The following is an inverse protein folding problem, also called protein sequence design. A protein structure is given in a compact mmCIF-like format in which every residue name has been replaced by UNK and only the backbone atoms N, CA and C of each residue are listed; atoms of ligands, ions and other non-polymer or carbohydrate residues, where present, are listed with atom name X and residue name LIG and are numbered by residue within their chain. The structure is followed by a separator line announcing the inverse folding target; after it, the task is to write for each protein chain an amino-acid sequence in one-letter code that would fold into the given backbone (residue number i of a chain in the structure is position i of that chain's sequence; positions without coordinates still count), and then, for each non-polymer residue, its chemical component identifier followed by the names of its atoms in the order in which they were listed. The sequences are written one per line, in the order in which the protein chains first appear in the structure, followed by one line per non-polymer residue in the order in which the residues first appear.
data_IF_490310513870
#
_entry.id   IF_490310513870
#
_cell.length_a   1.000
_cell.length_b   1.000
_cell.length_c   1.000
_cell.angle_alpha   90.00
_cell.angle_beta   90.00
_cell.angle_gamma   90.00
#
_symmetry.space_group_name_H-M   'P 1'
#
loop_
_entity.id
_entity.type
_entity.pdbx_description
1 polymer ?
#
# COMPACT_ATOMS: atom_id res chain seq x y z
N UNK A 1 -5.70 2.41 12.42
CA UNK A 1 -5.04 1.45 13.14
C UNK A 1 -4.55 0.11 12.36
N UNK A 2 -6.10 -0.35 11.71
CA UNK A 2 -6.17 -1.95 11.06
C UNK A 2 -4.48 -1.70 9.85
N UNK A 3 -5.12 -0.45 8.91
CA UNK A 3 -4.19 -0.41 7.79
C UNK A 3 -2.69 0.01 8.17
N UNK A 4 -2.23 0.19 9.16
CA UNK A 4 -0.94 0.77 9.42
C UNK A 4 -0.93 -1.23 10.00
N UNK A 5 -1.29 -1.51 10.75
CA UNK A 5 -1.03 -3.01 10.95
C UNK A 5 -0.80 -4.23 9.87
N UNK A 6 -1.66 -4.00 8.78
CA UNK A 6 -1.66 -4.95 7.80
C UNK A 6 -0.65 -4.77 6.79
N UNK A 7 0.24 -3.07 6.90
CA UNK A 7 1.67 -2.91 6.30
C UNK A 7 2.62 -3.13 7.33
N UNK A 8 2.47 -3.39 8.37
CA UNK A 8 3.30 -4.18 9.31
C UNK A 8 3.45 -5.29 9.55
N UNK A 9 2.30 -5.99 9.39
CA UNK A 9 2.63 -7.43 9.10
C UNK A 9 2.37 -8.30 7.71
N UNK A 10 2.82 -7.96 7.03
CA UNK A 10 2.53 -8.73 5.36
C UNK A 10 1.19 -8.85 4.83
N UNK A 11 0.36 -8.37 5.38
CA UNK A 11 -1.32 -8.76 4.88
C UNK A 11 -1.41 -10.04 5.51
N UNK A 12 -0.94 -10.34 7.05
CA UNK A 12 -1.47 -11.57 7.13
C UNK A 12 -2.42 -10.86 8.40
N UNK A 13 -2.32 -9.83 8.83
CA UNK A 13 -4.13 -9.26 9.34
C UNK A 13 -4.33 -8.11 8.81
N UNK A 14 -5.59 -7.60 8.41
CA UNK A 14 -6.58 -7.31 7.48
C UNK A 14 -6.92 -5.68 8.15
N UNK A 15 -7.28 -4.52 7.65
CA UNK A 15 -7.79 -3.88 8.09
C UNK A 15 -9.31 -3.77 8.43
N UNK A 16 -10.14 -4.99 7.47
CA UNK A 16 -11.31 -5.14 7.64
C UNK A 16 -11.39 -6.02 8.80
N UNK A 17 -10.72 -6.78 9.11
CA UNK A 17 -10.82 -8.41 10.59
C UNK A 17 -10.69 -7.15 11.69
N UNK A 18 -9.86 -6.00 11.72
CA UNK A 18 -9.53 -5.70 13.19
C UNK A 18 -10.86 -4.53 12.80
N UNK A 19 -12.07 -3.80 12.22
CA UNK A 19 -13.37 -3.17 12.29
C UNK A 19 -14.22 -3.98 12.60
N UNK A 20 -14.22 -5.57 11.88
CA UNK A 20 -15.19 -6.51 12.27
C UNK A 20 -15.48 -7.15 14.39
N UNK A 21 -13.65 -6.97 14.26
CA UNK A 21 -13.62 -7.17 15.57
C UNK A 21 -14.38 -6.13 16.67
N UNK A 22 -13.39 -5.02 16.54
CA UNK A 22 -14.22 -3.56 17.02
C UNK A 22 -15.40 -3.49 17.12
N UNK A 23 -15.89 -3.89 15.88
CA UNK A 23 -17.61 -3.82 15.78
C UNK A 23 -18.42 -4.73 16.95
N UNK A 24 -18.26 -6.21 16.89
CA UNK A 24 -18.31 -7.42 17.59
C UNK A 24 -18.10 -7.05 19.25
N UNK A 25 -17.01 -6.84 19.38
CA UNK A 25 -16.45 -6.59 20.92
C UNK A 25 -17.02 -5.51 21.60
N UNK A 26 -16.92 -4.26 20.71
CA UNK A 26 -18.01 -2.73 20.67
C UNK A 26 -19.47 -3.34 21.26
N UNK A 27 -20.30 -3.98 20.66
CA UNK A 27 -21.47 -4.41 20.98
C UNK A 27 -21.55 -5.33 22.08
N UNK A 28 -21.00 -6.10 21.78
CA UNK A 28 -21.24 -7.44 23.13
C UNK A 28 -20.56 -6.68 25.01
N UNK A 29 -19.64 -5.47 24.28
CA UNK A 29 -19.00 -4.48 26.04
C UNK A 29 -20.44 -3.48 25.99
N UNK A 30 -21.05 -3.15 24.98
CA UNK A 30 -21.88 -1.95 25.46
C UNK A 30 -23.06 -2.62 26.18
N UNK A 31 -23.78 -4.15 25.98
CA UNK A 31 -24.40 -5.16 26.67
C UNK A 31 -24.45 -5.57 28.05
N UNK A 32 -23.39 -5.38 28.36
CA UNK A 32 -23.04 -6.33 29.05
C UNK A 32 -21.41 -5.58 30.54
N UNK A 33 -21.22 -4.35 30.32
CA UNK A 33 -20.20 -3.39 30.94
C UNK A 33 -20.82 -2.95 31.72
N UNK A 34 -20.41 -2.55 32.54
CA UNK A 34 -20.74 -1.75 34.34
C UNK A 34 -20.78 -0.15 34.20
N UNK A 35 -19.89 0.02 32.87
CA UNK A 35 -19.67 1.04 32.56
C UNK A 35 -19.64 1.40 31.21
N UNK A 36 -20.61 1.90 29.94
CA UNK A 36 -20.94 1.35 28.85
C UNK A 36 -20.31 3.30 28.18
N UNK A 37 -19.80 3.96 29.14
CA UNK A 37 -19.17 5.23 28.58
C UNK A 37 -17.72 5.11 28.40
N UNK A 38 -16.79 3.32 28.41
CA UNK A 38 -15.85 3.64 28.20
C UNK A 38 -15.90 2.97 26.60
N UNK A 39 -14.77 3.27 25.82
CA UNK A 39 -14.81 3.10 24.48
C UNK A 39 -13.63 2.28 24.19
N UNK A 40 -13.78 0.78 23.88
CA UNK A 40 -13.13 -0.80 23.36
C UNK A 40 -12.85 0.12 22.27
N UNK A 41 -11.36 0.00 22.08
CA UNK A 41 -10.45 0.52 20.69
C UNK A 41 -9.21 -0.29 21.03
N UNK A 42 -8.89 -0.48 19.48
CA UNK A 42 -6.90 -0.57 19.22
C UNK A 42 -6.19 0.81 20.02
N UNK A 43 -5.36 0.68 20.71
CA UNK A 43 -4.48 1.56 21.23
C UNK A 43 -3.29 1.64 20.52
N UNK A 44 -2.52 3.20 20.34
CA UNK A 44 -1.01 2.94 19.73
C UNK A 44 -0.16 1.90 20.26
N UNK A 45 0.19 1.92 21.79
CA UNK A 45 0.77 0.60 21.98
C UNK A 45 0.66 -0.21 22.12
N UNK A 46 0.02 -0.72 22.32
CA UNK A 46 -0.89 -2.18 21.19
C UNK A 46 -0.56 -2.44 20.03
N UNK A 47 -0.62 -1.38 19.15
CA UNK A 47 -0.02 -1.32 18.16
C UNK A 47 1.62 -1.36 18.06
N UNK A 48 2.21 -1.05 18.57
CA UNK A 48 3.83 -1.12 18.94
C UNK A 48 4.81 -2.48 19.15
N UNK A 49 3.29 -2.52 20.62
CA UNK A 49 3.47 -4.31 20.51
C UNK A 49 3.42 -5.21 19.80
N UNK A 50 2.25 -5.17 18.73
CA UNK A 50 2.74 -6.20 18.02
C UNK A 50 3.36 -6.30 16.89
N UNK A 51 3.74 -5.47 16.36
CA UNK A 51 4.71 -4.99 15.68
C UNK A 51 5.95 -5.37 16.25
N UNK A 52 6.48 -5.64 17.39
CA UNK A 52 7.46 -5.80 18.10
C UNK A 52 7.28 -7.65 18.15
N UNK A 53 6.02 -8.06 18.40
CA UNK A 53 5.94 -9.30 18.34
C UNK A 53 6.34 -10.31 16.73
N UNK A 54 5.62 -9.62 15.87
CA UNK A 54 5.66 -9.98 14.27
C UNK A 54 7.67 -10.13 14.11
N UNK A 55 7.94 -8.89 14.24
CA UNK A 55 9.25 -9.07 14.12
C UNK A 55 10.26 -9.90 15.05
N UNK A 56 9.50 -10.33 16.30
CA UNK A 56 10.23 -11.57 16.78
C UNK A 56 9.88 -12.86 16.18
N UNK A 57 8.83 -13.08 15.83
CA UNK A 57 8.13 -14.55 15.16
C UNK A 57 9.11 -14.19 14.14
N UNK A 58 9.67 -13.29 13.44
CA UNK A 58 10.38 -13.51 12.20
C UNK A 58 11.65 -14.01 12.17
N UNK A 59 12.07 -13.25 13.28
CA UNK A 59 13.39 -13.68 13.49
C UNK A 59 13.93 -14.83 14.49
N UNK A 60 12.90 -15.57 14.97
CA UNK A 60 12.86 -16.98 15.36
C UNK A 60 11.49 -17.95 14.45
N UNK A 61 11.92 -17.25 13.57
CA UNK A 61 10.94 -18.29 12.39
C UNK A 61 10.12 -19.08 12.75
N UNK A 62 9.14 -18.56 13.62
CA UNK A 62 7.83 -18.96 13.94
C UNK A 62 6.92 -18.39 13.32
N UNK A 63 5.89 -19.21 13.47
CA UNK A 63 4.24 -18.40 12.51
C UNK A 63 3.24 -17.76 13.26
N UNK A 64 3.27 -16.20 12.70
CA UNK A 64 3.03 -15.40 13.56
C UNK A 64 1.67 -15.94 14.21
N UNK A 65 0.62 -15.96 13.10
CA UNK A 65 -1.26 -16.14 13.65
C UNK A 65 -0.88 -17.47 15.08
N UNK A 66 -0.58 -18.35 14.72
CA UNK A 66 -0.93 -19.49 15.99
C UNK A 66 0.00 -19.29 17.23
N UNK A 67 0.71 -18.20 17.21
CA UNK A 67 1.73 -17.88 18.40
C UNK A 67 1.25 -16.31 18.77
N UNK A 68 0.41 -15.55 17.96
CA UNK A 68 -0.56 -14.56 18.92
C UNK A 68 -1.90 -15.42 19.17
N UNK A 69 -2.64 -16.12 18.73
CA UNK A 69 -3.62 -16.85 19.63
C UNK A 69 -2.94 -17.80 20.86
N UNK A 70 -2.17 -17.78 21.01
CA UNK A 70 -1.25 -18.60 21.75
C UNK A 70 -0.89 -17.72 23.23
N UNK A 71 -0.64 -16.51 22.63
CA UNK A 71 -0.54 -15.35 23.47
C UNK A 71 -2.22 -14.95 24.21
N UNK A 72 -2.83 -14.89 23.21
CA UNK A 72 -4.42 -14.27 23.40
C UNK A 72 -4.67 -15.48 24.68
N UNK A 73 -4.26 -16.64 25.00
CA UNK A 73 -5.26 -17.56 25.17
C UNK A 73 -4.59 -17.59 26.57
N UNK A 74 -3.48 -17.32 26.70
CA UNK A 74 -2.91 -17.04 28.34
C UNK A 74 -3.13 -15.98 28.81
N UNK A 75 -3.47 -14.84 28.04
CA UNK A 75 -4.02 -13.17 28.57
C UNK A 75 -5.06 -13.68 29.20
N UNK A 76 -6.17 -14.30 28.15
CA UNK A 76 -7.49 -14.70 28.58
C UNK A 76 -7.51 -15.71 30.03
N UNK A 77 -6.51 -16.40 30.09
CA UNK A 77 -6.34 -17.09 31.24
C UNK A 77 -6.15 -16.48 32.92
N UNK A 78 -4.84 -15.26 32.58
CA UNK A 78 -4.47 -14.74 33.55
C UNK A 78 -5.95 -13.04 33.87
N UNK A 79 -6.76 -13.49 32.98
CA UNK A 79 -7.53 -12.42 33.06
C UNK A 79 -8.34 -12.98 34.38
N UNK A 80 -8.71 -14.37 34.23
CA UNK A 80 -9.70 -14.81 34.80
C UNK A 80 -9.40 -15.26 35.82
N UNK A 81 -8.08 -15.57 36.01
CA UNK A 81 -7.41 -15.33 37.74
C UNK A 81 -7.36 -14.35 38.39
N UNK A 82 -6.80 -13.43 37.81
CA UNK A 82 -6.83 -11.64 37.89
C UNK A 82 -8.76 -11.39 38.97
N UNK A 83 -9.72 -11.65 37.92
CA UNK A 83 -10.69 -11.63 38.55
C UNK A 83 -11.20 -12.43 39.68
N UNK A 84 -10.63 -14.00 39.49
CA UNK A 84 -11.16 -15.11 40.55
C UNK A 84 -10.67 -14.41 42.04
N UNK A 85 -9.26 -13.70 41.68
CA UNK A 85 -8.30 -13.28 43.04
C UNK A 85 -8.61 -11.93 43.53
N UNK A 86 -10.10 -11.32 42.75
CA UNK A 86 -10.32 -10.19 43.37
C UNK A 86 -9.04 -8.89 43.20
N UNK A 87 -8.51 -9.21 42.65
CA UNK A 87 -6.91 -8.03 42.45
C UNK A 87 -7.79 -6.95 41.74
N UNK A 88 -8.64 -6.60 41.64
CA UNK A 88 -9.55 -5.01 41.17
C UNK A 88 -8.97 -4.28 42.65
N UNK A 89 -8.54 -4.65 43.88
CA UNK A 89 -8.52 -4.01 44.84
C UNK A 89 -7.32 -3.48 44.95
N UNK A 90 -6.64 -3.83 44.39
CA UNK A 90 -5.08 -2.98 44.05
C UNK A 90 -5.25 -1.94 42.99
N UNK A 91 -6.60 -1.70 42.29
CA UNK A 91 -6.31 -0.64 41.32
C UNK A 91 -6.23 0.62 42.49
N UNK A 92 -7.15 0.62 43.83
CA UNK A 92 -7.35 1.59 44.66
C UNK A 92 -5.73 2.17 44.81
N UNK A 93 -4.53 1.74 45.51
CA UNK A 93 -3.39 1.75 45.39
C UNK A 93 -2.89 2.53 44.48
N UNK A 94 -3.66 2.91 43.30
CA UNK A 94 -2.95 3.37 42.16
C UNK A 94 -3.42 4.80 42.54
N UNK A 95 -2.51 5.98 42.82
CA UNK A 95 -2.67 7.45 43.15
C UNK A 95 -2.77 8.47 42.01
N UNK A 96 -3.62 9.04 42.39
CA UNK A 96 -4.32 10.30 41.02
C UNK A 96 -2.87 10.92 40.48
N UNK A 97 -1.66 10.50 41.64
CA UNK A 97 -0.39 11.79 40.62
C UNK A 97 0.10 10.63 39.44
N UNK A 98 0.00 8.78 39.53
CA UNK A 98 0.13 7.87 38.32
C UNK A 98 -0.63 7.97 37.25
N UNK A 99 -1.56 8.27 37.88
CA UNK A 99 -2.93 8.54 36.89
C UNK A 99 -2.62 9.96 35.92
N UNK A 100 -2.37 11.17 36.47
CA UNK A 100 -1.92 12.15 35.35
C UNK A 100 -1.05 11.71 34.95
N UNK A 101 0.20 11.48 35.41
CA UNK A 101 1.75 11.33 34.64
C UNK A 101 1.26 9.95 33.54
N UNK A 102 0.76 9.00 33.69
CA UNK A 102 0.37 7.90 32.38
C UNK A 102 -0.42 9.12 31.61
N UNK A 103 -1.56 9.32 31.53
CA UNK A 103 -2.32 10.14 30.84
C UNK A 103 -1.43 11.11 29.71
N UNK A 104 -0.30 11.86 30.81
CA UNK A 104 0.48 12.83 29.88
C UNK A 104 1.77 11.71 29.08
N UNK A 105 1.81 11.00 29.17
CA UNK A 105 2.61 10.24 29.00
C UNK A 105 2.24 9.58 27.52
N UNK A 106 0.91 9.41 27.77
CA UNK A 106 0.22 8.57 26.37
C UNK A 106 0.27 9.55 25.30
N UNK A 107 -0.63 10.94 25.89
CA UNK A 107 -0.80 12.12 25.11
C UNK A 107 0.84 12.49 23.99
N UNK A 108 2.15 12.28 25.03
CA UNK A 108 2.82 12.79 24.18
C UNK A 108 3.49 11.85 23.26
N UNK A 109 3.31 10.78 23.13
CA UNK A 109 2.83 9.48 22.17
C UNK A 109 2.39 9.72 20.97
N UNK A 110 1.03 9.97 21.29
CA UNK A 110 0.36 10.70 20.30
C UNK A 110 0.71 11.79 19.67
N UNK A 111 1.34 12.90 20.16
CA UNK A 111 1.88 13.75 19.85
C UNK A 111 2.87 13.43 18.77
N UNK A 112 4.23 12.83 19.15
CA UNK A 112 5.27 12.38 18.35
C UNK A 112 4.77 11.17 17.35
N UNK A 113 3.89 10.73 17.53
CA UNK A 113 3.50 10.10 16.44
C UNK A 113 2.54 10.16 15.37
N UNK A 114 1.95 11.60 15.79
CA UNK A 114 1.10 12.37 14.61
C UNK A 114 2.39 12.76 13.69
N UNK A 115 3.53 13.68 14.30
CA UNK A 115 4.14 14.28 13.29
C UNK A 115 5.40 13.42 12.76
N UNK A 116 5.39 12.15 13.24
CA UNK A 116 6.05 11.02 12.47
C UNK A 116 5.26 10.72 10.92
N UNK A 117 4.04 10.76 11.24
CA UNK A 117 3.13 10.40 9.89
C UNK A 117 3.04 11.46 9.27
N UNK A 118 3.17 13.14 9.87
CA UNK A 118 3.25 13.97 8.76
C UNK A 118 4.14 14.28 8.19
N UNK A 119 5.22 14.22 8.82
CA UNK A 119 6.33 14.23 7.70
C UNK A 119 7.08 12.99 7.10
N UNK A 120 6.42 11.54 6.82
CA UNK A 120 6.37 10.42 6.11
C UNK A 120 5.17 10.80 4.81
N UNK A 121 3.99 11.78 5.15
CA UNK A 121 3.26 12.15 3.60
C UNK A 121 4.15 13.14 3.30
N UNK A 122 4.98 14.26 4.19
CA UNK A 122 5.41 15.05 3.04
C UNK A 122 6.48 14.34 1.88
N UNK A 123 7.54 13.50 2.74
CA UNK A 123 8.07 13.38 1.99
C UNK A 123 7.49 11.98 0.35
N UNK A 124 6.46 11.36 1.07
CA UNK A 124 5.93 11.07 -0.17
C UNK A 124 4.90 11.76 -1.61
N UNK A 125 4.67 12.68 -0.97
CA UNK A 125 3.85 13.98 -2.16
C UNK A 125 4.90 14.95 -1.36
N UNK A 126 5.90 15.52 -2.14
CA UNK A 126 6.31 16.40 -2.20
C UNK A 126 6.06 17.68 -2.77
N UNK A 127 5.98 19.14 -1.67
CA UNK A 127 5.09 20.00 -2.10
C UNK A 127 6.39 20.69 -3.64
N UNK A 128 5.46 21.50 -4.47
CA UNK A 128 6.18 22.27 -5.11
C UNK A 128 5.59 23.63 -4.96
N UNK A 129 7.79 23.97 -4.31
CA UNK A 129 7.60 25.59 -3.76
C UNK A 129 7.81 26.13 -5.04
N UNK A 130 7.69 25.82 -6.47
CA UNK A 130 7.62 26.91 -7.32
C UNK A 130 6.79 27.08 -8.43
N UNK A 131 5.84 27.97 -8.39
CA UNK A 131 4.35 27.56 -8.83
C UNK A 131 4.43 28.17 -10.60
N UNK A 132 5.48 29.13 -11.02
CA UNK A 132 5.86 29.27 -12.44
C UNK A 132 6.20 28.19 -13.46
N UNK A 133 6.91 27.13 -12.73
CA UNK A 133 7.16 26.07 -14.14
C UNK A 133 6.20 25.24 -14.83
N UNK A 134 5.96 25.27 -15.55
CA UNK A 134 4.95 24.13 -16.24
C UNK A 134 5.18 22.50 -16.22
N UNK A 135 5.05 22.01 -15.35
CA UNK A 135 5.67 20.48 -15.18
C UNK A 135 4.59 19.90 -16.21
N UNK A 136 5.46 19.84 -17.05
CA UNK A 136 5.34 18.17 -17.74
C UNK A 136 5.40 16.67 -17.27
N UNK A 137 4.46 16.11 -17.14
CA UNK A 137 4.80 14.75 -16.88
C UNK A 137 4.61 13.97 -18.05
N UNK A 138 4.32 13.99 -19.41
CA UNK A 138 3.65 13.35 -20.78
C UNK A 138 5.40 12.81 -21.49
N UNK A 139 5.47 11.75 -20.31
CA UNK A 139 6.25 10.51 -20.63
C UNK A 139 5.67 9.46 -21.66
N UNK A 140 6.30 9.19 -22.56
CA UNK A 140 5.50 8.33 -23.53
C UNK A 140 6.27 8.72 -25.35
N UNK A 141 6.18 7.25 -25.93
CA UNK A 141 6.53 6.97 -27.04
C UNK A 141 5.41 7.38 -27.82
N UNK A 142 5.30 8.41 -29.18
CA UNK A 142 4.94 8.47 -30.20
C UNK A 142 5.34 8.04 -31.48
N UNK A 143 4.69 7.39 -32.34
CA UNK A 143 5.04 7.74 -33.60
C UNK A 143 5.97 8.29 -34.40
N UNK A 144 7.09 8.29 -35.53
CA UNK A 144 7.60 8.84 -35.98
C UNK A 144 6.63 9.22 -37.39
N UNK A 145 6.80 10.91 -37.60
CA UNK A 145 6.25 11.71 -38.53
C UNK A 145 6.44 11.35 -40.37
N UNK A 146 6.78 9.83 -40.33
CA UNK A 146 7.57 9.53 -41.83
C UNK A 146 6.40 8.49 -42.13
N UNK A 147 6.25 8.71 -42.76
CA UNK A 147 4.40 7.23 -43.67
C UNK A 147 4.85 6.43 -44.12
N UNK A 148 6.68 6.19 -44.32
CA UNK A 148 6.98 4.98 -45.12
C UNK A 148 8.22 4.48 -43.84
N UNK A 149 7.41 3.46 -42.74
CA UNK A 149 7.94 2.40 -42.20
C UNK A 149 7.90 1.32 -43.01
N UNK A 150 9.25 1.24 -44.04
CA UNK A 150 9.74 0.04 -44.63
C UNK A 150 10.22 -0.88 -43.55
N UNK A 151 10.06 -1.66 -42.94
CA UNK A 151 10.48 -2.73 -41.77
C UNK A 151 11.38 -3.55 -43.34
N UNK A 152 12.41 -3.52 -43.39
CA UNK A 152 13.49 -4.30 -43.92
C UNK A 152 13.85 -5.05 -43.27
N UNK A 153 13.32 -5.81 -43.01
CA UNK A 153 13.78 -7.29 -42.28
C UNK A 153 14.79 -7.92 -42.64
N UNK A 154 16.53 -8.16 -42.90
CA UNK A 154 17.08 -8.52 -43.67
C UNK A 154 18.21 -8.98 -42.40
N UNK A 155 17.88 -10.09 -41.68
CA UNK A 155 18.57 -11.28 -41.20
C UNK A 155 17.94 -11.98 -39.70
N UNK A 156 17.89 -13.23 -39.78
CA UNK A 156 17.38 -13.99 -38.69
C UNK A 156 17.91 -13.88 -37.50
N UNK A 157 17.20 -13.28 -36.94
CA UNK A 157 17.55 -12.58 -35.41
C UNK A 157 16.17 -13.16 -34.80
N UNK A 158 16.50 -14.14 -34.30
CA UNK A 158 15.31 -14.69 -33.07
C UNK A 158 14.64 -13.82 -31.89
N UNK A 159 13.50 -13.59 -32.84
CA UNK A 159 12.63 -12.55 -31.98
C UNK A 159 11.73 -13.14 -31.33
N UNK A 160 12.43 -13.28 -29.70
CA UNK A 160 11.98 -13.45 -28.43
C UNK A 160 11.67 -12.11 -27.42
N UNK A 161 11.76 -10.99 -28.06
CA UNK A 161 11.95 -9.99 -26.66
C UNK A 161 11.28 -8.87 -27.62
N UNK A 162 10.67 -8.67 -28.52
CA UNK A 162 10.35 -7.20 -28.72
C UNK A 162 8.91 -7.40 -30.39
N UNK A 163 7.77 -7.74 -29.42
CA UNK A 163 7.03 -7.45 -29.50
C UNK A 163 6.26 -6.53 -29.28
N UNK A 164 5.88 -5.41 -29.86
CA UNK A 164 5.17 -4.23 -29.32
C UNK A 164 4.01 -4.77 -30.00
N UNK A 165 2.63 -4.51 -28.94
CA UNK A 165 1.43 -5.07 -28.99
C UNK A 165 0.84 -4.29 -30.31
N UNK A 166 0.54 -5.61 -31.46
CA UNK A 166 0.16 -5.04 -32.74
C UNK A 166 -1.41 -5.45 -32.63
N UNK A 167 -1.91 -4.36 -33.13
CA UNK A 167 -3.56 -4.52 -32.87
C UNK A 167 -4.19 -4.37 -34.63
N UNK A 168 -4.63 -5.43 -35.23
CA UNK A 168 -5.02 -5.86 -36.35
C UNK A 168 -6.21 -4.84 -36.37
N UNK A 169 -6.54 -4.21 -37.83
CA UNK A 169 -7.98 -3.32 -37.97
C UNK A 169 -9.03 -4.08 -37.77
N UNK A 170 -9.31 -5.25 -37.85
CA UNK A 170 -10.41 -6.08 -38.43
C UNK A 170 -11.24 -6.31 -36.75
N UNK A 171 -10.90 -5.94 -36.37
CA UNK A 171 -11.77 -6.32 -35.15
C UNK A 171 -11.96 -5.19 -33.68
N UNK A 172 -12.65 -3.89 -34.38
CA UNK A 172 -13.20 -3.15 -34.04
C UNK A 172 -14.96 -4.09 -33.14
N UNK A 173 -14.80 -5.41 -32.53
CA UNK A 173 -16.08 -5.49 -31.88
C UNK A 173 -15.51 -5.57 -29.90
N UNK A 174 -15.84 -5.26 -29.55
CA UNK A 174 -15.94 -5.63 -27.99
C UNK A 174 -15.39 -7.12 -27.32
N UNK A 175 -13.81 -6.77 -27.01
CA UNK A 175 -13.74 -7.75 -25.81
C UNK A 175 -12.12 -8.13 -26.14
N UNK A 176 -11.62 -7.70 -24.75
CA UNK A 176 -10.22 -8.17 -24.51
C UNK A 176 -9.90 -9.74 -24.57
N UNK A 177 -9.09 -10.05 -25.51
CA UNK A 177 -8.36 -11.47 -24.84
C UNK A 177 -6.86 -11.37 -25.86
N UNK A 178 -5.97 -11.35 -25.08
CA UNK A 178 -4.37 -11.44 -25.20
C UNK A 178 -4.11 -12.73 -26.04
N UNK A 179 -4.12 -12.93 -27.12
CA UNK A 179 -4.01 -14.40 -28.18
C UNK A 179 -2.18 -14.08 -28.52
N UNK A 180 -1.90 -14.93 -27.49
CA UNK A 180 -0.15 -15.37 -28.15
C UNK A 180 -0.61 -16.45 -29.29
N UNK A 181 -0.11 -16.46 -30.21
CA UNK A 181 -0.53 -17.26 -31.67
C UNK A 181 0.87 -16.94 -31.80
N UNK A 182 1.98 -17.46 -32.52
CA UNK A 182 3.07 -17.45 -33.61
C UNK A 182 2.49 -17.14 -34.83
N UNK A 183 2.62 -16.01 -35.34
CA UNK A 183 2.46 -15.00 -36.38
C UNK A 183 3.41 -15.54 -37.46
N UNK A 184 2.32 -15.95 -38.82
CA UNK A 184 2.61 -16.71 -40.39
C UNK A 184 2.70 -15.73 -41.48
N UNK A 185 4.12 -15.04 -41.65
CA UNK A 185 4.59 -13.69 -42.47
C UNK A 185 3.71 -13.68 -44.01
N UNK A 186 2.73 -13.74 -44.07
CA UNK A 186 1.80 -13.92 -45.86
C UNK A 186 0.48 -13.30 -46.21
N UNK A 187 0.13 -11.92 -44.97
CA UNK A 187 -0.32 -11.16 -45.25
C UNK A 187 -0.31 -10.17 -44.36
N UNK A 188 0.07 -8.99 -45.01
CA UNK A 188 1.06 -8.12 -44.19
C UNK A 188 0.46 -6.48 -44.86
N UNK A 189 -0.77 -6.66 -44.84
CA UNK A 189 -1.20 -5.03 -45.11
C UNK A 189 -1.48 -4.25 -44.01
N UNK A 190 -1.20 -3.43 -43.64
CA UNK A 190 -1.20 -2.12 -42.17
C UNK A 190 -0.54 -3.23 -40.51
N UNK A 191 0.23 -3.26 -40.34
CA UNK A 191 0.28 -3.40 -39.10
C UNK A 191 0.60 -2.10 -38.14
N UNK A 192 -0.36 -2.07 -37.23
CA UNK A 192 -0.55 -0.77 -36.60
C UNK A 192 0.00 -0.88 -34.56
N UNK A 193 1.35 -0.05 -34.74
CA UNK A 193 1.92 -0.39 -33.52
C UNK A 193 1.25 0.96 -32.44
N UNK A 194 0.86 -0.07 -31.37
CA UNK A 194 0.52 0.55 -30.42
C UNK A 194 1.59 1.71 -29.18
N UNK A 195 2.03 2.64 -29.88
CA UNK A 195 2.80 3.60 -28.97
C UNK A 195 3.20 3.88 -27.98
N UNK A 196 1.84 3.98 -27.09
CA UNK A 196 1.41 4.10 -25.73
C UNK A 196 1.70 3.09 -25.01
N UNK A 197 2.01 1.71 -25.12
CA UNK A 197 1.88 0.95 -24.43
C UNK A 197 3.77 0.58 -24.68
N UNK A 198 4.19 1.29 -25.09
CA UNK A 198 5.65 1.18 -25.51
C UNK A 198 6.77 1.62 -24.37
N UNK A 199 8.07 1.40 -23.52
CA UNK A 199 8.02 2.29 -22.64
C UNK A 199 9.44 2.74 -22.93
N UNK A 200 9.68 4.29 -22.72
CA UNK A 200 10.37 5.16 -23.00
C UNK A 200 11.68 4.65 -23.58
N UNK A 201 12.70 3.82 -22.47
CA UNK A 201 13.62 3.22 -23.38
C UNK A 201 13.93 2.47 -24.38
N UNK A 202 12.63 1.82 -24.52
CA UNK A 202 12.88 1.08 -25.88
C UNK A 202 12.31 1.61 -27.53
N UNK A 203 11.92 2.96 -26.86
CA UNK A 203 11.18 3.70 -27.81
C UNK A 203 12.23 4.18 -29.04
N UNK A 204 13.46 4.72 -28.90
CA UNK A 204 14.54 5.08 -29.93
C UNK A 204 14.46 3.55 -30.68
N UNK A 205 14.66 2.44 -29.91
CA UNK A 205 14.99 1.32 -31.24
C UNK A 205 14.20 0.57 -31.66
N UNK A 206 13.04 0.97 -31.56
CA UNK A 206 12.05 0.65 -32.27
C UNK A 206 11.25 1.89 -33.61
N UNK A 207 12.16 2.94 -33.76
CA UNK A 207 12.08 4.15 -34.39
C UNK A 207 11.07 5.34 -33.94
N UNK A 208 10.70 5.23 -32.68
CA UNK A 208 9.45 5.95 -32.44
C UNK A 208 10.36 7.92 -31.63
N UNK A 209 9.41 8.25 -31.32
CA UNK A 209 9.95 9.47 -31.05
C UNK A 209 9.67 9.68 -29.41
N UNK A 210 10.73 9.70 -28.12
CA UNK A 210 10.72 9.41 -27.26
C UNK A 210 10.27 10.79 -26.65
N UNK A 211 9.01 11.21 -25.62
CA UNK A 211 9.22 12.85 -24.89
C UNK A 211 9.83 11.87 -23.54
N UNK A 212 10.79 12.69 -23.11
CA UNK A 212 11.53 12.58 -22.37
C UNK A 212 11.04 13.34 -21.05
N UNK A 213 10.11 14.77 -21.30
CA UNK A 213 10.23 16.02 -20.87
C UNK A 213 9.15 15.61 -19.85
N UNK A 214 10.29 15.73 -18.29
CA UNK A 214 10.00 15.62 -17.19
C UNK A 214 9.86 14.24 -16.37
N UNK A 215 10.22 13.35 -17.22
CA UNK A 215 10.46 11.39 -16.72
C UNK A 215 11.05 11.38 -15.47
N UNK A 216 11.91 11.90 -15.23
CA UNK A 216 12.86 11.79 -14.14
C UNK A 216 13.00 12.71 -13.10
N UNK A 217 11.80 13.51 -13.07
CA UNK A 217 11.31 14.48 -11.76
C UNK A 217 10.47 14.30 -10.84
N UNK A 218 10.59 14.51 -9.43
CA UNK A 218 10.00 14.12 -8.76
C UNK A 218 8.39 14.01 -9.16
N UNK A 219 7.33 13.47 -9.16
CA UNK A 219 6.20 13.97 -9.55
C UNK A 219 5.02 14.57 -8.42
N UNK A 220 5.02 15.27 -8.75
CA UNK A 220 4.26 16.76 -7.48
C UNK A 220 2.95 15.96 -7.61
N UNK A 221 2.12 15.69 -6.53
CA UNK A 221 0.73 15.74 -6.63
C UNK A 221 0.09 17.00 -6.37
N UNK A 222 -0.72 17.82 -6.85
CA UNK A 222 -1.24 19.14 -6.44
C UNK A 222 -2.37 18.82 -5.00
N UNK A 223 -1.54 19.62 -4.14
CA UNK A 223 -2.25 19.89 -2.87
C UNK A 223 -2.72 19.10 -2.48
N UNK A 224 -2.69 18.19 -1.63
CA UNK A 224 -3.10 16.67 -0.87
C UNK A 224 -2.99 17.57 0.87
N UNK A 225 -2.37 18.79 1.04
CA UNK A 225 -1.92 18.94 2.44
C UNK A 225 -2.28 20.28 2.87
N UNK A 226 -2.32 21.30 1.85
CA UNK A 226 -3.12 22.69 2.37
C UNK A 226 -4.90 22.91 1.47
N UNK A 227 -5.58 21.82 1.71
CA UNK A 227 -7.26 22.01 1.34
C UNK A 227 -7.53 21.91 2.68
#
# INVERSE_FOLDING_TARGET
FGGLLGQATDQYMGTMECILTAAVVGVLFALFAGQPLNILGSTGPMLVMEMILYNFCKDQELDFLPFRAWIGLWTSFLLIIVVAFDLSALVRYITRFTEESFACLIAVIFIAEAFKKLIAILNKAPVNTNPEFILNYTCGCYPPNTTNISFNMTSNATVNTIVPYLINYDDISSNQTVLSQPWNFSNLSTLFVNWTAIPVNICESTGGLPVTVGCNTTRYVPDAFFL
#
